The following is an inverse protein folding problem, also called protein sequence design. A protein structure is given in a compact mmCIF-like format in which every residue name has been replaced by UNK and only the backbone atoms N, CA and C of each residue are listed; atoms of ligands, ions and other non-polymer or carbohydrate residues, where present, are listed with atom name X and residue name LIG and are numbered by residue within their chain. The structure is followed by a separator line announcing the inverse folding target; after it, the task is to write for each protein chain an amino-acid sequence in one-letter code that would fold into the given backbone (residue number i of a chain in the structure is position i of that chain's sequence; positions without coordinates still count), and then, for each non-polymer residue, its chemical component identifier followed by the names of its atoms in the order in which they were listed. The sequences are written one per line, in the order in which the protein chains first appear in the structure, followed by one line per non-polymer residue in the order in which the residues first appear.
data_IF_357335213748
#
_entry.id   IF_357335213748
#
_cell.length_a   1.000
_cell.length_b   1.000
_cell.length_c   1.000
_cell.angle_alpha   90.00
_cell.angle_beta   90.00
_cell.angle_gamma   90.00
#
_symmetry.space_group_name_H-M   'P 1'
#
loop_
_entity.id
_entity.type
_entity.pdbx_description
1 polymer ?
#
# COMPACT_ATOMS: atom_id res chain seq x y z
N UNK A 1 -0.23 24.62 6.27
CA UNK A 1 -0.73 23.56 5.04
C UNK A 1 0.91 22.78 5.22
N UNK A 2 0.00 21.28 5.32
CA UNK A 2 1.03 20.26 5.20
C UNK A 2 2.02 19.89 4.20
N UNK A 3 3.45 20.09 4.40
CA UNK A 3 4.30 19.58 3.37
C UNK A 3 4.16 18.46 2.58
N UNK A 4 4.22 18.71 1.11
CA UNK A 4 4.06 17.94 0.36
C UNK A 4 4.90 16.95 -0.14
N UNK A 5 4.78 15.34 -0.32
CA UNK A 5 5.75 14.57 -0.43
C UNK A 5 5.88 14.74 -1.89
N UNK A 6 7.36 14.61 -2.75
CA UNK A 6 7.77 14.34 -3.94
C UNK A 6 7.02 13.42 -4.52
N UNK A 7 6.29 13.62 -6.02
CA UNK A 7 5.55 12.83 -6.61
C UNK A 7 6.21 11.71 -6.91
N UNK A 8 7.30 10.93 -6.71
CA UNK A 8 7.80 9.65 -6.75
C UNK A 8 7.50 8.86 -5.61
N UNK A 9 7.11 9.64 -4.21
CA UNK A 9 6.71 8.88 -3.25
C UNK A 9 4.93 8.71 -3.10
N UNK A 10 4.10 9.06 -4.78
CA UNK A 10 2.69 8.76 -4.77
C UNK A 10 2.16 7.77 -4.59
N UNK A 11 3.23 6.31 -4.40
CA UNK A 11 2.75 5.07 -4.28
C UNK A 11 3.64 3.97 -3.75
N UNK A 12 4.43 4.98 -3.06
CA UNK A 12 5.03 4.32 -1.94
C UNK A 12 4.54 2.64 -1.00
N UNK A 13 5.37 1.51 -0.84
CA UNK A 13 4.66 0.77 -0.37
C UNK A 13 4.68 0.62 1.08
N UNK A 14 5.43 0.91 1.81
CA UNK A 14 5.42 1.66 3.25
C UNK A 14 5.12 2.50 3.25
N UNK A 15 4.45 3.04 4.25
CA UNK A 15 4.06 4.72 4.35
C UNK A 15 5.17 5.22 5.01
N UNK A 16 6.09 4.43 6.22
CA UNK A 16 7.04 4.63 6.90
C UNK A 16 7.98 5.58 6.18
N UNK A 17 8.16 5.21 4.94
CA UNK A 17 9.16 5.31 3.79
C UNK A 17 9.02 7.18 3.37
N UNK A 18 7.72 7.78 3.50
CA UNK A 18 7.65 9.25 2.91
C UNK A 18 8.08 10.14 3.69
N UNK A 19 8.90 10.90 3.18
CA UNK A 19 9.81 12.02 3.70
C UNK A 19 8.17 13.11 4.84
N UNK A 20 6.95 13.86 4.32
CA UNK A 20 6.66 13.55 5.16
C UNK A 20 5.29 13.13 5.14
N UNK A 21 5.17 12.38 6.51
CA UNK A 21 4.54 11.18 6.88
C UNK A 21 2.96 12.22 7.77
N UNK A 22 2.54 13.33 6.56
CA UNK A 22 0.96 13.40 7.28
C UNK A 22 -0.02 12.73 6.79
N UNK A 23 -1.55 13.25 7.55
CA UNK A 23 -2.54 12.64 7.32
C UNK A 23 -3.02 12.47 5.18
N UNK A 24 -2.85 14.27 4.93
CA UNK A 24 -3.02 14.21 3.71
C UNK A 24 -2.19 13.43 2.64
N UNK A 25 -0.84 13.23 3.42
CA UNK A 25 0.17 12.26 2.12
C UNK A 25 -0.50 10.69 2.14
N UNK A 26 -0.07 10.47 3.63
CA UNK A 26 -1.42 9.31 3.53
C UNK A 26 -2.72 8.55 3.00
N UNK A 27 -3.35 9.30 2.98
CA UNK A 27 -4.66 9.56 2.55
C UNK A 27 -4.29 9.79 1.06
N UNK A 28 -3.90 10.19 0.14
CA UNK A 28 -3.34 10.57 -1.06
C UNK A 28 -2.65 9.22 -1.01
N UNK A 29 -1.68 8.04 -1.07
CA UNK A 29 -0.98 7.27 -1.21
C UNK A 29 -1.69 6.34 -1.00
N UNK A 30 -3.29 6.04 -0.20
CA UNK A 30 -3.58 5.11 -0.03
C UNK A 30 -4.63 5.16 -1.22
N UNK A 31 -5.57 6.51 -1.64
CA UNK A 31 -6.03 6.28 -2.96
C UNK A 31 -5.74 6.18 -4.08
N UNK A 32 -4.45 6.48 -3.93
CA UNK A 32 -3.42 6.00 -5.76
C UNK A 32 -3.35 4.44 -5.35
N UNK A 33 -3.06 4.00 -4.40
CA UNK A 33 -2.72 2.17 -4.38
C UNK A 33 -3.74 1.39 -5.00
N UNK A 34 -4.64 2.15 -3.86
CA UNK A 34 -6.33 1.13 -4.27
C UNK A 34 -6.64 1.61 -5.56
N UNK A 35 -6.58 2.85 -6.15
CA UNK A 35 -6.82 2.80 -7.99
C UNK A 35 -6.09 2.01 -8.56
N UNK A 36 -4.78 1.79 -8.33
CA UNK A 36 -3.78 0.98 -8.73
C UNK A 36 -4.45 -0.69 -8.39
N UNK A 37 -5.02 -1.14 -7.60
CA UNK A 37 -5.46 -1.94 -7.39
C UNK A 37 -4.22 -2.40 -6.47
N UNK A 38 -3.72 -1.62 -5.73
CA UNK A 38 -2.78 -2.30 -4.64
C UNK A 38 -3.36 -2.48 -3.41
N UNK A 39 -3.92 -3.23 -3.11
CA UNK A 39 -5.29 -3.45 -1.51
C UNK A 39 -4.47 -3.45 -0.45
N UNK A 40 -2.97 -3.58 -0.48
CA UNK A 40 -1.91 -4.07 0.58
C UNK A 40 -1.10 -3.12 1.04
N UNK A 41 -0.65 -2.22 1.54
CA UNK A 41 0.17 -1.38 1.87
C UNK A 41 0.89 -1.36 3.44
N UNK A 42 2.17 -1.26 3.67
CA UNK A 42 2.92 -1.64 4.60
C UNK A 42 2.97 0.28 5.58
N UNK A 43 2.90 -0.04 6.81
CA UNK A 43 2.87 0.74 7.71
C UNK A 43 3.82 0.37 8.98
N UNK A 44 5.17 0.42 8.26
CA UNK A 44 6.41 -0.24 9.09
C UNK A 44 6.25 -1.78 8.99
N UNK A 45 7.32 -1.85 10.02
CA UNK A 45 8.16 -3.41 9.84
C UNK A 45 6.51 -4.35 10.44
N UNK A 46 5.97 -4.03 11.47
CA UNK A 46 5.01 -5.08 11.66
C UNK A 46 3.16 -4.40 11.45
N UNK A 47 3.08 -3.86 10.62
CA UNK A 47 2.02 -3.06 10.38
C UNK A 47 1.34 -3.45 9.01
N UNK A 48 0.81 -4.41 8.54
CA UNK A 48 0.09 -3.71 6.96
C UNK A 48 -1.63 -3.64 6.95
N UNK A 49 -1.78 -2.17 6.41
CA UNK A 49 -2.87 -1.56 5.73
C UNK A 49 -3.42 -2.26 4.44
N UNK A 50 -4.80 -2.83 4.95
CA UNK A 50 -5.27 -3.39 3.88
C UNK A 50 -6.70 -3.07 3.92
N UNK A 51 -7.04 -2.28 2.18
CA UNK A 51 -7.98 -1.45 2.07
C UNK A 51 -9.15 -2.61 1.35
N UNK A 52 -10.61 -3.14 1.95
CA UNK A 52 -10.96 -4.36 1.07
C UNK A 52 -11.93 -3.26 0.14
N UNK A 53 -11.26 -3.71 -1.75
CA UNK A 53 -12.34 -3.35 -2.40
C UNK A 53 -13.73 -3.71 -2.54
N UNK A 54 -14.23 -4.69 -1.55
CA UNK A 54 -15.71 -5.10 -1.60
C UNK A 54 -15.73 -5.58 -3.05
N UNK A 55 -15.61 -6.52 -3.21
CA UNK A 55 -16.01 -7.52 -4.63
C UNK A 55 -14.70 -8.39 -4.56
N UNK A 56 -15.20 -9.55 -5.28
CA UNK A 56 -14.55 -10.99 -5.56
C UNK A 56 -12.92 -10.65 -5.99
N UNK A 57 -11.59 -11.23 -5.22
CA UNK A 57 -10.33 -10.99 -5.51
C UNK A 57 -9.91 -12.03 -5.94
N UNK A 58 -9.36 -12.49 -6.78
CA UNK A 58 -8.90 -13.36 -7.62
C UNK A 58 -7.15 -13.66 -7.43
N UNK A 59 -7.49 -13.15 -6.41
CA UNK A 59 -5.75 -13.21 -5.65
C UNK A 59 -5.37 -14.17 -4.41
N UNK A 60 -6.47 -15.11 -4.18
CA UNK A 60 -5.87 -16.74 -3.75
C UNK A 60 -5.78 -17.31 -4.68
N UNK A 61 -4.76 -17.45 -5.95
CA UNK A 61 -4.49 -18.97 -6.56
C UNK A 61 -3.31 -19.46 -5.85
N UNK A 62 -3.16 -20.88 -5.67
CA UNK A 62 -2.33 -21.22 -5.15
C UNK A 62 -1.20 -21.18 -5.63
N UNK A 63 -0.80 -20.67 -6.89
CA UNK A 63 0.27 -19.94 -7.58
C UNK A 63 0.96 -19.05 -6.68
N UNK A 64 0.42 -18.17 -6.02
CA UNK A 64 0.87 -16.62 -4.93
C UNK A 64 1.14 -17.42 -3.82
N UNK A 65 0.51 -18.38 -3.25
CA UNK A 65 1.07 -19.43 -1.81
C UNK A 65 2.17 -19.65 -2.05
N UNK A 66 2.63 -20.71 -2.94
CA UNK A 66 3.77 -21.39 -3.48
C UNK A 66 4.96 -20.63 -3.18
N UNK A 67 5.36 -19.37 -3.53
CA UNK A 67 6.01 -18.29 -4.11
C UNK A 67 6.93 -17.88 -2.25
N UNK A 68 5.81 -17.82 -1.68
CA UNK A 68 6.34 -17.82 0.05
C UNK A 68 7.30 -18.92 0.44
N UNK A 69 6.93 -19.94 0.14
CA UNK A 69 7.02 -21.17 0.83
C UNK A 69 8.32 -22.41 0.30
N UNK A 70 8.87 -21.02 -0.79
CA UNK A 70 10.07 -21.97 -1.66
C UNK A 70 11.55 -21.42 -1.28
N UNK A 71 11.49 -20.39 -0.36
CA UNK A 71 12.77 -19.76 0.07
C UNK A 71 13.14 -19.84 1.39
#
# INVERSE_FOLDING_TARGET
MSQANPPYQDRVEDLCQMSFLNESSMVHTISQRFGSNLIYTYAGPHCLLAVNPMQSLNIFSDMFVIFELLN
#
